data_IF_973333645833
#
_entry.id   IF_973333645833
#
_cell.length_a   1.000
_cell.length_b   1.000
_cell.length_c   1.000
_cell.angle_alpha   90.00
_cell.angle_beta   90.00
_cell.angle_gamma   90.00
#
_symmetry.space_group_name_H-M   'P 1'
#
loop_
_entity.id
_entity.type
_entity.pdbx_description
1 polymer ?
#
# COMPACT_ATOMS: atom_id res chain seq x y z
N UNK A 1 7.42 30.06 -1.13
CA UNK A 1 8.27 30.63 -1.18
C UNK A 1 9.83 29.42 -1.54
N UNK A 2 10.59 29.63 -2.61
CA UNK A 2 11.71 28.40 -3.46
C UNK A 2 12.36 28.03 -2.71
N UNK A 3 12.82 27.02 -2.94
CA UNK A 3 14.24 26.46 -2.18
C UNK A 3 15.32 27.85 -2.77
N UNK A 4 15.43 27.74 -4.02
CA UNK A 4 16.26 28.65 -4.23
C UNK A 4 16.59 30.22 -3.85
N UNK A 5 15.42 30.75 -3.69
CA UNK A 5 15.41 32.25 -2.55
C UNK A 5 15.68 31.91 -1.17
N UNK A 6 15.77 30.78 -0.62
CA UNK A 6 15.97 30.51 0.78
C UNK A 6 17.48 30.45 0.57
N UNK A 7 18.03 29.44 -0.48
CA UNK A 7 19.58 29.12 0.15
C UNK A 7 20.36 29.98 -0.69
N UNK A 8 19.37 31.13 -1.38
CA UNK A 8 21.07 31.57 -2.49
C UNK A 8 21.88 32.48 -1.86
N UNK A 9 21.52 32.61 -0.27
CA UNK A 9 22.53 33.17 0.96
C UNK A 9 23.22 32.92 1.45
N UNK A 10 23.29 31.21 1.66
CA UNK A 10 23.77 30.29 2.55
C UNK A 10 24.86 29.70 2.40
N UNK A 11 25.59 29.54 2.97
CA UNK A 11 26.90 28.39 2.74
C UNK A 11 26.61 27.69 1.87
N UNK A 12 27.02 27.42 0.76
CA UNK A 12 26.78 25.89 -0.10
C UNK A 12 27.04 24.34 0.17
N UNK A 13 27.24 24.44 1.09
CA UNK A 13 27.65 22.79 1.82
C UNK A 13 26.59 23.12 2.91
N UNK A 14 26.59 23.98 3.63
CA UNK A 14 25.24 23.73 5.04
C UNK A 14 24.05 23.63 3.96
N UNK A 15 23.74 24.64 3.17
CA UNK A 15 22.27 24.24 1.99
C UNK A 15 22.26 23.12 1.34
N UNK A 16 23.22 22.35 0.79
CA UNK A 16 23.20 20.76 0.42
C UNK A 16 22.85 19.91 1.29
N UNK A 17 23.55 20.05 2.66
CA UNK A 17 23.25 19.05 3.97
C UNK A 17 22.00 19.27 4.22
N UNK A 18 21.50 20.83 4.28
CA UNK A 18 19.75 20.45 4.80
C UNK A 18 19.02 19.71 3.67
N UNK A 19 19.42 20.41 2.39
CA UNK A 19 18.68 19.60 1.39
C UNK A 19 18.69 17.96 1.58
N UNK A 20 19.78 17.76 1.84
CA UNK A 20 20.22 16.21 1.83
C UNK A 20 19.20 15.56 3.28
N UNK A 21 19.32 16.19 4.34
CA UNK A 21 18.77 16.00 5.31
C UNK A 21 17.28 15.71 4.98
N UNK A 22 16.91 16.82 4.91
CA UNK A 22 15.08 16.57 4.50
C UNK A 22 15.12 15.27 3.17
N UNK A 23 15.44 15.39 2.89
CA UNK A 23 15.25 14.10 1.09
C UNK A 23 15.57 13.13 2.17
N UNK A 24 16.10 12.65 3.18
CA UNK A 24 16.53 11.23 3.84
C UNK A 24 15.09 11.25 4.44
N UNK A 25 14.52 12.46 5.40
CA UNK A 25 13.67 12.51 6.29
C UNK A 25 12.54 12.21 5.47
N UNK A 26 11.83 12.50 4.26
CA UNK A 26 11.02 12.31 3.02
C UNK A 26 11.23 10.84 2.83
N UNK A 27 12.33 10.36 2.47
CA UNK A 27 12.48 9.05 1.87
C UNK A 27 11.86 7.93 3.26
N UNK A 28 12.55 8.19 4.19
CA UNK A 28 12.28 7.73 5.95
C UNK A 28 10.27 7.23 5.67
N UNK A 29 9.79 8.83 5.83
CA UNK A 29 8.51 8.97 6.29
C UNK A 29 7.43 7.79 5.04
N UNK A 30 8.31 7.94 3.38
CA UNK A 30 7.70 7.20 2.68
C UNK A 30 7.53 5.81 3.02
N UNK A 31 9.08 4.83 3.30
CA UNK A 31 9.28 3.74 3.96
C UNK A 31 7.96 3.50 5.38
N UNK A 32 7.51 4.37 5.81
CA UNK A 32 6.89 4.46 7.04
C UNK A 32 5.65 4.13 6.40
N UNK A 33 5.19 4.83 6.07
CA UNK A 33 3.83 4.67 5.36
C UNK A 33 3.84 3.21 4.42
N UNK A 34 5.28 3.25 3.60
CA UNK A 34 4.89 1.73 2.88
C UNK A 34 4.64 0.74 3.45
N UNK A 35 5.33 0.65 4.59
CA UNK A 35 5.03 -0.75 6.13
C UNK A 35 3.92 -0.61 6.41
N UNK A 36 3.04 0.38 7.10
CA UNK A 36 1.50 0.48 7.14
C UNK A 36 1.02 -0.15 5.70
N UNK A 37 1.09 0.33 5.21
CA UNK A 37 0.18 -0.27 3.96
C UNK A 37 0.91 -2.04 3.37
N UNK A 38 2.28 -2.58 3.97
CA UNK A 38 2.20 -3.91 3.93
C UNK A 38 1.76 -4.09 5.10
N UNK A 39 1.56 -4.02 6.39
CA UNK A 39 0.67 -4.42 7.23
C UNK A 39 -0.82 -4.50 7.26
N UNK A 40 -1.36 -3.68 6.61
CA UNK A 40 -2.69 -3.77 5.52
C UNK A 40 -3.23 -4.80 4.94
N UNK A 41 -1.69 -4.68 3.86
CA UNK A 41 -1.78 -5.77 2.65
C UNK A 41 -2.33 -7.49 3.47
N UNK A 42 -1.52 -7.23 4.38
CA UNK A 42 -1.38 -8.62 4.90
C UNK A 42 -2.88 -8.76 6.39
N UNK A 43 -3.29 -8.05 6.39
CA UNK A 43 -4.74 -8.04 6.80
C UNK A 43 -5.57 -8.50 5.97
N UNK A 44 -5.52 -7.80 5.03
CA UNK A 44 -6.68 -8.02 3.43
C UNK A 44 -6.37 -8.86 3.06
N UNK A 45 -5.49 -9.93 2.77
CA UNK A 45 -5.30 -11.40 2.19
C UNK A 45 -5.27 -12.47 3.43
N UNK A 46 -5.07 -12.32 4.40
CA UNK A 46 -5.92 -12.90 5.39
C UNK A 46 -7.21 -12.71 5.07
N UNK A 47 -8.05 -11.77 5.75
CA UNK A 47 -9.15 -11.60 5.50
C UNK A 47 -10.30 -12.48 4.16
N UNK A 48 -9.85 -11.92 3.65
CA UNK A 48 -10.30 -12.69 1.99
C UNK A 48 -9.80 -14.33 1.89
N UNK A 49 -8.82 -14.75 2.57
CA UNK A 49 -8.35 -16.86 2.62
C UNK A 49 -9.55 -16.61 3.59
N UNK A 50 -9.72 -15.86 4.95
CA UNK A 50 -10.81 -16.38 5.57
C UNK A 50 -12.30 -16.69 4.97
N UNK A 51 -12.68 -15.39 4.58
CA UNK A 51 -14.00 -15.61 4.20
C UNK A 51 -13.81 -16.59 2.97
N UNK A 52 -13.03 -16.94 1.82
CA UNK A 52 -12.93 -18.06 0.94
C UNK A 52 -13.33 -19.60 1.83
N UNK A 53 -12.39 -19.46 2.95
CA UNK A 53 -12.60 -20.77 3.52
C UNK A 53 -14.06 -21.01 4.07
N UNK A 54 -14.86 -19.88 5.04
CA UNK A 54 -16.24 -19.95 4.62
C UNK A 54 -17.08 -20.23 3.99
N UNK A 55 -17.06 -19.61 2.85
CA UNK A 55 -17.61 -20.12 1.79
C UNK A 55 -17.80 -21.28 1.41
N UNK A 56 -16.59 -21.86 1.23
CA UNK A 56 -16.39 -23.85 1.10
C UNK A 56 -16.45 -24.26 1.98
N UNK A 57 -16.89 -24.46 3.47
CA UNK A 57 -17.56 -24.65 4.38
C UNK A 57 -19.15 -24.80 4.17
N UNK A 58 -19.71 -24.88 2.89
CA UNK A 58 -21.24 -24.82 3.03
C UNK A 58 -21.78 -26.14 3.62
N UNK A 59 -23.00 -25.93 3.98
CA UNK A 59 -23.88 -27.04 4.65
C UNK A 59 -24.79 -27.52 2.96
N UNK A 60 -24.29 -28.62 3.03
CA UNK A 60 -25.04 -29.56 2.31
C UNK A 60 -26.46 -29.28 2.20
N UNK A 61 -26.96 -28.68 1.25
CA UNK A 61 -28.61 -28.21 0.93
C UNK A 61 -29.27 -29.26 0.26
N UNK A 62 -30.46 -29.75 1.38
CA UNK A 62 -31.97 -30.06 1.08
C UNK A 62 -32.63 -29.46 0.71
N UNK A 63 -32.91 -29.04 -0.77
CA UNK A 63 -33.94 -28.43 -1.27
C UNK A 63 -35.35 -28.40 -0.82
N UNK A 64 -35.80 -29.83 -0.77
CA UNK A 64 -36.94 -30.13 0.04
C UNK A 64 -37.18 -30.12 1.97
N UNK A 65 -36.21 -30.04 2.19
CA UNK A 65 -36.19 -29.99 3.58
C UNK A 65 -35.92 -28.03 4.24
N UNK A 66 -35.18 -27.63 3.56
CA UNK A 66 -34.76 -26.39 3.83
C UNK A 66 -36.06 -24.83 3.19
N UNK A 67 -36.87 -25.33 2.84
CA UNK A 67 -37.70 -24.34 2.16
C UNK A 67 -36.97 -23.32 1.84
N UNK A 68 -37.69 -22.13 2.29
CA UNK A 68 -37.43 -20.80 2.04
C UNK A 68 -35.59 -20.49 2.42
N UNK A 69 -35.50 -20.59 3.61
CA UNK A 69 -33.84 -21.03 4.03
C UNK A 69 -32.59 -21.32 3.21
N UNK A 70 -33.13 -22.54 2.11
CA UNK A 70 -32.13 -22.85 1.03
C UNK A 70 -31.74 -21.66 -0.11
N UNK A 71 -32.74 -20.63 -0.53
CA UNK A 71 -32.88 -19.60 -1.52
C UNK A 71 -31.71 -18.16 -0.28
N UNK A 72 -32.29 -18.04 0.33
CA UNK A 72 -31.31 -17.07 1.64
C UNK A 72 -29.84 -17.82 1.76
N UNK A 73 -29.97 -19.02 2.51
CA UNK A 73 -28.53 -19.29 2.16
C UNK A 73 -27.25 -19.44 0.81
N UNK A 74 -28.32 -20.25 0.29
CA UNK A 74 -27.39 -19.61 -1.37
C UNK A 74 -26.85 -18.69 -1.33
N UNK A 75 -28.02 -17.32 -1.55
CA UNK A 75 -28.09 -15.86 -1.68
C UNK A 75 -26.89 -15.69 -0.57
N UNK A 76 -26.75 -15.94 0.85
CA UNK A 76 -25.22 -15.34 1.50
C UNK A 76 -24.51 -15.73 1.16
N UNK A 77 -24.21 -17.16 0.82
CA UNK A 77 -22.56 -18.25 0.41
C UNK A 77 -22.25 -17.06 -1.13
N UNK A 78 -23.50 -16.84 -2.07
CA UNK A 78 -23.07 -15.96 -2.94
C UNK A 78 -22.17 -14.41 -2.95
N UNK A 79 -22.88 -13.84 -1.49
CA UNK A 79 -22.63 -12.44 -0.79
C UNK A 79 -21.14 -12.55 -0.17
N UNK A 80 -20.91 -13.46 0.39
CA UNK A 80 -19.24 -13.72 0.89
C UNK A 80 -18.77 -14.01 -0.38
N UNK A 81 -18.66 -14.55 -1.46
CA UNK A 81 -17.97 -14.43 -2.45
C UNK A 81 -18.03 -13.24 -3.34
N UNK A 82 -18.53 -12.43 -3.27
CA UNK A 82 -18.87 -11.21 -3.39
C UNK A 82 -17.40 -10.51 -2.60
N UNK A 83 -17.77 -10.58 -1.32
CA UNK A 83 -17.25 -9.74 -0.39
C UNK A 83 -15.56 -9.91 -0.17
N UNK A 84 -15.23 -11.27 -0.68
CA UNK A 84 -14.15 -11.72 -0.50
C UNK A 84 -13.27 -11.47 -2.08
N UNK A 85 -13.79 -11.35 -3.14
CA UNK A 85 -13.04 -10.55 -4.66
C UNK A 85 -12.51 -9.37 -4.24
N UNK A 86 -14.02 -8.95 -3.34
CA UNK A 86 -13.64 -6.82 -3.15
C UNK A 86 -12.26 -6.89 -2.50
N UNK A 87 -12.24 -7.99 -1.22
CA UNK A 87 -11.10 -7.44 -0.75
C UNK A 87 -9.87 -8.12 -1.28
N UNK A 88 -9.67 -9.20 -1.80
CA UNK A 88 -8.54 -9.57 -2.60
C UNK A 88 -8.51 -8.54 -3.97
N UNK A 89 -8.90 -7.73 -4.43
CA UNK A 89 -8.63 -6.41 -5.04
C UNK A 89 -8.15 -5.25 -4.27
N UNK A 90 -9.17 -5.11 -3.06
CA UNK A 90 -8.28 -4.08 -2.53
C UNK A 90 -7.10 -4.24 -2.26
N UNK A 91 -6.20 -5.82 -1.92
CA UNK A 91 -4.93 -5.70 -1.70
C UNK A 91 -4.14 -5.74 -2.79
N UNK A 92 -4.74 -5.89 -3.99
CA UNK A 92 -4.00 -5.42 -5.24
C UNK A 92 -3.07 -4.00 -5.20
N UNK A 93 -4.86 -3.50 -5.09
CA UNK A 93 -4.41 -2.07 -5.53
C UNK A 93 -3.81 -2.02 -4.64
N UNK A 94 -2.93 -1.96 -2.91
CA UNK A 94 -2.71 -1.62 -1.92
C UNK A 94 -1.07 -2.09 -2.13
N UNK A 95 -1.57 -3.09 -2.78
CA UNK A 95 0.29 -3.54 -2.85
C UNK A 95 1.25 -2.44 -4.40
N UNK A 96 0.27 -2.55 -5.10
CA UNK A 96 0.19 -1.33 -6.22
C UNK A 96 1.29 0.00 -5.48
N UNK A 97 0.36 0.54 -4.73
CA UNK A 97 0.05 1.78 -3.98
C UNK A 97 1.80 1.70 -3.04
N UNK A 98 1.87 0.55 -2.03
CA UNK A 98 2.83 0.04 -1.46
C UNK A 98 4.29 -0.26 -2.53
N UNK A 99 4.58 -0.55 -3.56
CA UNK A 99 5.71 -0.73 -4.44
C UNK A 99 5.91 0.71 -5.08
N UNK A 100 4.59 1.41 -5.36
CA UNK A 100 5.22 3.37 -5.79
C UNK A 100 5.37 3.92 -4.68
N UNK A 101 4.92 3.55 -3.36
CA UNK A 101 5.74 4.20 -2.15
C UNK A 101 6.79 3.90 -2.18
N UNK A 102 7.47 2.60 -2.06
CA UNK A 102 9.07 2.41 -1.73
C UNK A 102 9.67 2.72 -2.59
N UNK A 103 9.24 3.02 -4.31
CA UNK A 103 9.64 3.72 -5.09
C UNK A 103 10.23 5.25 -5.72
N UNK A 104 9.50 5.47 -4.87
CA UNK A 104 9.49 7.34 -5.04
C UNK A 104 10.64 7.87 -5.04
N UNK A 105 11.48 7.30 -4.39
CA UNK A 105 13.27 8.04 -4.40
C UNK A 105 13.91 7.38 -4.54
N UNK A 106 14.47 7.33 -5.54
CA UNK A 106 15.51 5.61 -5.88
C UNK A 106 16.90 6.50 -5.17
N UNK A 107 18.15 5.47 -5.16
CA UNK A 107 19.54 5.72 -4.89
C UNK A 107 20.22 6.50 -6.05
N UNK A 108 19.76 6.11 -7.31
CA UNK A 108 19.96 7.32 -8.26
C UNK A 108 20.12 8.14 -8.12
N UNK A 109 18.49 8.42 -7.72
CA UNK A 109 18.07 10.52 -7.31
C UNK A 109 19.13 10.83 -6.77
N UNK A 110 18.86 10.33 -5.00
CA UNK A 110 20.20 10.59 -4.09
C UNK A 110 21.60 10.69 -5.08
N UNK A 111 21.94 10.01 -5.62
CA UNK A 111 23.50 10.14 -6.13
C UNK A 111 23.53 11.22 -7.16
N UNK A 112 22.63 11.39 -7.91
CA UNK A 112 22.64 12.95 -8.79
C UNK A 112 22.38 13.70 -8.14
N UNK A 113 22.06 14.28 -7.20
CA UNK A 113 21.85 15.16 -6.19
C UNK A 113 22.92 15.25 -5.63
N UNK A 114 23.92 14.33 -5.01
CA UNK A 114 25.18 14.69 -4.51
C UNK A 114 26.24 14.98 -4.86
N UNK A 115 25.89 14.61 -6.94
CA UNK A 115 27.30 14.75 -7.66
C UNK A 115 27.75 15.95 -8.38
N UNK A 116 26.12 16.87 -8.16
CA UNK A 116 25.85 18.70 -8.77
C UNK A 116 26.73 19.43 -8.36
N UNK A 117 27.59 19.05 -7.01
CA UNK A 117 29.04 20.19 -6.39
C UNK A 117 30.18 19.68 -6.65
N UNK A 118 30.52 18.88 -8.08
CA UNK A 118 32.19 18.00 -7.87
C UNK A 118 32.42 19.07 -9.28
N UNK A 119 31.51 19.38 -10.33
CA UNK A 119 32.12 20.13 -11.81
C UNK A 119 31.78 21.54 -11.60
N UNK A 120 31.89 22.62 -10.96
CA UNK A 120 32.17 23.44 -10.35
C UNK A 120 33.40 24.21 -9.67
#
# INVERSE_FOLDING_TARGET
MKYSDILQNDDPNNSLNLLMKRINKGKAFDDEIAGFISDRIMIEDKYYKELQKLTKKQISLDDEFMGGFGRVYKEYIKLNTVIAEIHKRVTEVLMEAETKMRARLTAQDMTKIKNVIIDK
#
